data_IF_049359260354
#
_entry.id   IF_049359260354
#
_cell.length_a   1.000
_cell.length_b   1.000
_cell.length_c   1.000
_cell.angle_alpha   90.00
_cell.angle_beta   90.00
_cell.angle_gamma   90.00
#
_symmetry.space_group_name_H-M   'P 1'
#
loop_
_entity.id
_entity.type
_entity.pdbx_description
1 polymer ?
#
# COMPACT_ATOMS: atom_id res chain seq x y z
N UNK A 1 0.14 -34.41 -10.19
CA UNK A 1 -0.21 -33.45 -10.71
C UNK A 1 -0.23 -32.24 -10.99
N UNK A 2 -0.18 -31.44 -9.65
CA UNK A 2 0.64 -29.91 -9.19
C UNK A 2 1.54 -30.01 -10.09
N UNK A 3 2.85 -30.12 -10.12
CA UNK A 3 3.75 -29.63 -10.74
C UNK A 3 3.61 -29.73 -12.56
N UNK A 4 2.78 -30.62 -13.27
CA UNK A 4 2.12 -30.19 -14.41
C UNK A 4 1.10 -29.17 -14.74
N UNK A 5 0.24 -29.19 -13.75
CA UNK A 5 0.14 -27.98 -13.87
C UNK A 5 0.62 -26.34 -13.93
N UNK A 6 1.48 -26.28 -13.44
CA UNK A 6 2.70 -24.95 -12.88
C UNK A 6 3.20 -24.89 -13.97
N UNK A 7 4.06 -26.01 -14.91
CA UNK A 7 4.90 -26.35 -15.80
C UNK A 7 3.85 -25.89 -16.96
N UNK A 8 2.45 -26.28 -17.23
CA UNK A 8 1.85 -26.36 -18.43
C UNK A 8 1.56 -24.59 -18.10
N UNK A 9 1.09 -24.01 -17.15
CA UNK A 9 1.10 -22.48 -17.11
C UNK A 9 1.49 -21.57 -17.77
N UNK A 10 2.91 -21.95 -17.18
CA UNK A 10 4.42 -21.07 -16.97
C UNK A 10 4.24 -21.50 -19.02
N UNK A 11 4.30 -22.44 -19.44
CA UNK A 11 4.22 -22.92 -20.95
C UNK A 11 3.28 -21.51 -22.20
N UNK A 12 2.48 -21.72 -21.42
CA UNK A 12 1.23 -20.78 -21.84
C UNK A 12 1.14 -19.46 -21.87
N UNK A 13 1.51 -18.93 -20.73
CA UNK A 13 1.01 -17.16 -19.96
C UNK A 13 2.58 -17.07 -19.81
N UNK A 14 3.96 -17.52 -20.07
CA UNK A 14 5.06 -16.84 -19.60
C UNK A 14 5.27 -15.71 -20.56
N UNK A 15 5.02 -15.85 -21.98
CA UNK A 15 4.95 -15.02 -23.21
C UNK A 15 4.45 -13.45 -23.05
N UNK A 16 3.31 -13.46 -21.62
CA UNK A 16 2.69 -12.48 -21.62
C UNK A 16 3.71 -11.37 -20.64
N UNK A 17 3.39 -10.29 -21.26
CA UNK A 17 4.38 -9.42 -20.01
C UNK A 17 3.36 -8.86 -18.97
N UNK A 18 2.24 -8.96 -19.02
CA UNK A 18 1.64 -8.71 -17.80
C UNK A 18 1.21 -10.18 -16.95
N UNK A 19 1.67 -10.85 -16.66
CA UNK A 19 1.72 -11.69 -16.03
C UNK A 19 2.40 -11.88 -15.10
N UNK A 20 1.79 -11.70 -13.77
CA UNK A 20 2.84 -12.27 -12.72
C UNK A 20 2.20 -14.02 -11.92
N UNK A 21 3.19 -14.52 -10.98
CA UNK A 21 2.85 -15.75 -10.60
C UNK A 21 2.60 -15.50 -8.77
N UNK A 22 1.61 -15.64 -8.31
CA UNK A 22 1.17 -16.04 -7.06
C UNK A 22 1.24 -17.40 -7.44
N UNK A 23 2.15 -18.28 -6.08
CA UNK A 23 1.97 -19.76 -6.06
C UNK A 23 0.89 -20.12 -5.37
N UNK A 24 -0.03 -19.20 -5.33
CA UNK A 24 -1.39 -19.81 -3.73
C UNK A 24 -1.81 -18.76 -2.91
N UNK A 25 -3.13 -18.50 -3.21
CA UNK A 25 -3.83 -17.86 -2.01
C UNK A 25 -3.74 -18.80 -1.15
N UNK A 26 -3.55 -17.52 0.46
CA UNK A 26 -3.65 -18.49 1.64
C UNK A 26 -2.53 -19.80 1.53
N UNK A 27 -1.72 -20.14 0.97
CA UNK A 27 -1.12 -20.92 0.96
C UNK A 27 -0.48 -21.92 2.50
N UNK A 28 0.04 -20.92 3.16
CA UNK A 28 0.26 -21.34 4.55
C UNK A 28 -0.43 -22.08 5.79
N UNK A 29 -1.94 -21.87 5.06
CA UNK A 29 -2.82 -22.64 5.92
C UNK A 29 -3.00 -24.07 5.69
N UNK A 30 -2.25 -24.44 4.74
CA UNK A 30 -2.59 -26.43 4.13
C UNK A 30 -1.15 -26.38 3.83
N UNK A 31 0.18 -25.64 3.60
CA UNK A 31 1.28 -26.03 3.47
C UNK A 31 2.80 -25.36 4.37
N UNK A 32 3.29 -26.03 4.50
CA UNK A 32 4.80 -25.91 4.83
C UNK A 32 5.24 -24.81 4.34
N UNK A 33 6.32 -23.97 4.76
CA UNK A 33 6.81 -23.17 3.80
C UNK A 33 7.92 -23.48 2.89
N UNK A 34 8.41 -25.32 3.43
CA UNK A 34 8.92 -25.72 2.36
C UNK A 34 8.46 -25.61 0.89
N UNK A 35 7.42 -25.90 0.98
CA UNK A 35 6.29 -25.90 -0.59
C UNK A 35 7.12 -24.49 -1.74
N UNK A 36 6.05 -23.63 -0.92
CA UNK A 36 7.01 -22.74 -2.12
C UNK A 36 8.53 -22.09 -2.36
N UNK A 37 9.33 -22.43 -1.39
CA UNK A 37 10.68 -22.50 -1.94
C UNK A 37 10.97 -23.98 -2.81
N UNK A 38 10.21 -24.67 -2.76
CA UNK A 38 10.54 -25.60 -3.49
C UNK A 38 9.22 -25.65 -5.02
N UNK A 39 8.24 -24.90 -5.19
CA UNK A 39 7.68 -24.84 -6.60
C UNK A 39 8.08 -23.20 -6.95
N UNK A 40 8.51 -22.21 -6.48
CA UNK A 40 9.04 -21.51 -6.52
C UNK A 40 10.08 -21.06 -7.70
N UNK A 41 10.91 -21.81 -7.01
CA UNK A 41 12.47 -22.33 -7.94
C UNK A 41 11.97 -23.06 -9.18
N UNK A 42 11.33 -23.73 -9.31
CA UNK A 42 10.80 -24.98 -10.43
C UNK A 42 9.83 -23.95 -11.11
N UNK A 43 9.24 -22.88 -10.40
CA UNK A 43 8.32 -21.71 -11.41
C UNK A 43 9.34 -20.80 -12.08
N UNK A 44 10.41 -20.12 -11.18
CA UNK A 44 11.47 -19.50 -11.99
C UNK A 44 12.31 -20.20 -13.29
N UNK A 45 12.55 -21.48 -12.57
CA UNK A 45 13.20 -22.19 -13.49
C UNK A 45 12.52 -22.68 -15.21
N UNK A 46 11.30 -22.78 -15.06
CA UNK A 46 10.59 -22.63 -16.21
C UNK A 46 10.03 -21.89 -16.81
N UNK A 47 9.84 -20.59 -16.75
CA UNK A 47 9.71 -19.33 -16.78
C UNK A 47 10.98 -18.85 -17.38
N UNK A 48 11.19 -18.26 -18.81
CA UNK A 48 12.77 -18.37 -19.53
C UNK A 48 12.61 -15.98 -19.66
N UNK A 49 11.47 -15.66 -19.45
CA UNK A 49 10.61 -14.73 -18.99
C UNK A 49 11.39 -13.73 -17.65
N UNK A 50 11.21 -14.44 -16.92
CA UNK A 50 12.00 -14.50 -15.52
C UNK A 50 10.56 -13.23 -14.62
N UNK A 51 9.15 -13.61 -14.82
CA UNK A 51 8.01 -12.83 -14.46
C UNK A 51 8.52 -12.89 -12.93
N UNK A 52 7.69 -11.70 -12.16
CA UNK A 52 7.63 -11.76 -11.13
C UNK A 52 6.92 -13.06 -10.29
N UNK A 53 7.53 -13.50 -9.34
CA UNK A 53 6.92 -14.43 -8.87
C UNK A 53 6.84 -14.31 -6.94
N UNK A 54 5.64 -14.53 -6.39
CA UNK A 54 5.61 -14.40 -4.50
C UNK A 54 4.49 -16.02 -4.09
N UNK A 55 4.37 -16.05 -3.08
CA UNK A 55 3.21 -16.50 -2.54
C UNK A 55 2.48 -16.37 -1.53
N UNK A 56 1.07 -16.00 -1.66
CA UNK A 56 -0.03 -15.13 -0.96
C UNK A 56 0.08 -15.82 0.45
N UNK A 57 0.83 -15.33 1.52
CA UNK A 57 0.14 -16.01 2.95
C UNK A 57 -0.33 -15.38 3.69
N UNK A 58 -1.42 -16.06 4.43
CA UNK A 58 -2.32 -15.75 5.34
C UNK A 58 -1.62 -15.29 6.65
N UNK A 59 -1.32 -13.74 6.78
CA UNK A 59 -0.64 -13.32 8.05
C UNK A 59 0.64 -13.00 7.37
N UNK A 60 1.34 -13.90 8.10
CA UNK A 60 3.02 -13.60 7.83
C UNK A 60 3.21 -14.31 6.77
N UNK A 61 4.74 -13.22 6.43
CA UNK A 61 5.69 -13.65 5.25
C UNK A 61 6.73 -14.59 5.95
N UNK A 62 7.47 -15.88 5.25
CA UNK A 62 7.75 -16.85 5.52
C UNK A 62 9.00 -16.88 4.88
N UNK A 63 9.37 -16.45 3.63
CA UNK A 63 9.96 -16.79 2.78
C UNK A 63 11.77 -15.57 3.15
N UNK A 64 11.62 -14.48 3.78
CA UNK A 64 12.86 -13.60 4.35
C UNK A 64 13.23 -12.90 2.72
N UNK A 65 14.23 -12.85 2.37
CA UNK A 65 14.91 -12.55 0.92
C UNK A 65 15.22 -13.32 0.25
N UNK A 66 14.47 -14.79 -0.23
CA UNK A 66 14.53 -15.96 -0.88
C UNK A 66 14.69 -15.06 -2.35
N UNK A 67 15.66 -15.87 -3.03
CA UNK A 67 15.80 -15.03 -4.80
C UNK A 67 14.74 -15.37 -5.39
N UNK A 68 13.82 -16.88 -5.29
CA UNK A 68 12.64 -17.16 -6.05
C UNK A 68 11.49 -16.20 -5.86
N UNK A 69 11.29 -15.32 -4.63
CA UNK A 69 9.90 -14.74 -4.51
C UNK A 69 10.63 -13.27 -4.98
N UNK A 70 9.83 -12.48 -5.84
CA UNK A 70 10.46 -11.04 -5.98
C UNK A 70 9.69 -9.82 -5.34
N UNK A 71 8.63 -10.33 -4.67
CA UNK A 71 8.06 -9.23 -3.83
C UNK A 71 7.56 -10.31 -2.47
N UNK A 72 7.14 -9.93 -1.62
CA UNK A 72 6.44 -9.60 -0.04
C UNK A 72 5.02 -9.44 -0.37
N UNK A 73 3.92 -10.45 -0.42
CA UNK A 73 2.58 -10.59 -0.10
C UNK A 73 1.84 -11.38 0.71
N UNK A 74 1.27 -10.32 1.35
CA UNK A 74 0.61 -10.83 2.81
C UNK A 74 -0.84 -10.44 2.82
N UNK A 75 -1.51 -10.53 3.65
CA UNK A 75 -2.74 -10.50 4.16
C UNK A 75 -3.17 -9.91 5.65
N UNK A 76 -3.03 -9.03 5.99
CA UNK A 76 -3.49 -8.28 6.92
C UNK A 76 -4.55 -7.02 7.22
N UNK A 77 -5.61 -7.83 7.43
CA UNK A 77 -6.67 -6.34 7.99
C UNK A 77 -6.22 -5.82 9.51
N UNK A 78 -6.84 -4.54 9.69
CA UNK A 78 -6.86 -3.58 10.87
C UNK A 78 -6.98 -2.41 10.31
N UNK A 79 -7.37 -1.30 11.33
CA UNK A 79 -7.21 -0.04 11.39
C UNK A 79 -5.95 0.59 10.60
N UNK A 80 -6.11 1.98 10.71
CA UNK A 80 -5.05 2.96 9.53
C UNK A 80 -3.69 2.48 10.12
N UNK A 81 -3.03 2.53 11.34
CA UNK A 81 -2.15 2.32 12.19
C UNK A 81 -1.42 0.73 11.99
N UNK A 82 -2.48 -0.05 12.55
CA UNK A 82 -2.12 -1.75 12.38
C UNK A 82 -1.51 -2.14 11.07
N UNK A 83 -2.10 -1.82 9.92
CA UNK A 83 -1.86 -2.17 8.70
C UNK A 83 -0.52 -1.51 7.56
N UNK A 84 -0.18 -0.10 8.51
CA UNK A 84 1.07 1.00 8.37
C UNK A 84 1.91 -0.15 8.67
N UNK A 85 1.96 -0.16 10.48
CA UNK A 85 3.06 -1.08 11.14
C UNK A 85 3.11 -2.56 10.52
N UNK A 86 2.22 -3.08 9.96
CA UNK A 86 2.46 -4.11 9.48
C UNK A 86 3.24 -3.84 8.01
N UNK A 87 2.74 -3.22 6.71
CA UNK A 87 3.79 -2.86 5.97
C UNK A 87 5.20 -2.67 6.66
N UNK A 88 5.24 -1.39 6.91
CA UNK A 88 6.84 -1.53 7.70
C UNK A 88 7.82 -2.70 8.79
N UNK A 89 6.39 -3.56 9.47
CA UNK A 89 7.43 -4.50 9.42
C UNK A 89 8.41 -5.34 8.25
N UNK A 90 8.16 -5.12 7.23
CA UNK A 90 8.63 -5.99 6.19
C UNK A 90 9.88 -4.89 5.44
N UNK A 91 9.89 -3.56 5.88
CA UNK A 91 11.01 -2.89 5.52
C UNK A 91 12.62 -3.02 4.84
N UNK A 92 12.81 -3.92 6.09
CA UNK A 92 14.04 -4.79 5.96
C UNK A 92 14.94 -5.33 5.25
N UNK A 93 13.41 -6.56 4.13
CA UNK A 93 13.91 -7.02 3.37
C UNK A 93 13.50 -6.43 1.88
N UNK A 94 14.88 -6.49 1.43
CA UNK A 94 14.67 -5.73 0.13
C UNK A 94 14.10 -5.86 -1.18
N UNK A 95 12.89 -5.64 -1.40
CA UNK A 95 11.66 -6.68 -1.60
C UNK A 95 10.76 -5.70 -1.58
N UNK A 96 9.71 -5.22 -2.94
CA UNK A 96 8.58 -4.58 -2.82
C UNK A 96 7.55 -5.01 -2.00
N UNK A 97 6.74 -4.63 -1.10
CA UNK A 97 5.83 -5.36 -0.01
C UNK A 97 4.48 -4.70 -0.77
N UNK A 98 3.54 -5.73 -1.09
CA UNK A 98 1.67 -5.87 -1.15
C UNK A 98 1.24 -6.06 -0.37
N UNK A 99 0.22 -5.63 0.48
CA UNK A 99 -0.97 -6.15 1.37
C UNK A 99 -2.22 -6.53 0.31
N UNK A 100 -1.89 -7.79 -0.05
CA UNK A 100 -3.37 -8.01 -1.02
C UNK A 100 -4.29 -8.86 -0.29
N UNK A 101 -4.68 -8.53 1.13
CA UNK A 101 -5.86 -8.88 1.37
C UNK A 101 -5.78 -8.40 2.68
N UNK A 102 -6.54 -6.81 2.68
CA UNK A 102 -6.73 -6.18 4.11
C UNK A 102 -8.21 -5.84 4.45
N UNK A 103 -9.06 -6.51 3.73
CA UNK A 103 -10.41 -6.19 3.88
C UNK A 103 -10.78 -5.68 2.48
N UNK A 104 -12.15 -6.11 2.06
CA UNK A 104 -12.67 -5.67 1.03
C UNK A 104 -14.03 -4.57 0.86
N UNK A 105 -13.98 -3.59 -0.08
CA UNK A 105 -15.16 -2.77 -0.10
C UNK A 105 -16.64 -3.39 0.52
N UNK A 106 -17.26 -2.53 0.99
CA UNK A 106 -18.75 -3.15 1.40
C UNK A 106 -19.46 -2.18 2.40
N UNK A 107 -20.56 -2.63 3.57
CA UNK A 107 -20.92 -1.53 4.27
C UNK A 107 -20.93 -1.29 5.48
N UNK A 108 -19.87 -1.76 5.82
CA UNK A 108 -19.63 -2.14 7.41
C UNK A 108 -18.51 -0.56 7.83
N UNK A 109 -18.95 0.01 8.52
CA UNK A 109 -17.81 0.91 9.07
C UNK A 109 -17.27 0.56 10.26
N UNK A 110 -16.16 -0.14 10.02
CA UNK A 110 -15.28 -0.96 10.70
C UNK A 110 -14.10 -1.93 9.79
N UNK A 111 -13.21 -1.95 9.97
CA UNK A 111 -11.44 -2.37 9.28
C UNK A 111 -12.57 -4.05 9.78
N UNK A 112 -12.78 -4.71 8.34
CA UNK A 112 -13.22 -5.91 7.77
C UNK A 112 -12.84 -6.21 6.53
N UNK A 113 -13.06 -7.75 6.35
CA UNK A 113 -13.68 -7.65 5.05
C UNK A 113 -15.53 -7.21 5.04
N UNK A 114 -15.70 -6.42 4.03
CA UNK A 114 -17.15 -5.50 3.71
C UNK A 114 -16.74 -4.00 4.15
N UNK A 115 -15.92 -3.62 4.18
CA UNK A 115 -15.18 -2.29 5.01
C UNK A 115 -15.98 -1.27 3.96
N UNK A 116 -16.47 -0.27 4.83
CA UNK A 116 -17.04 1.52 3.97
C UNK A 116 -15.99 1.58 2.56
N UNK A 117 -16.07 2.40 2.00
CA UNK A 117 -14.88 3.00 0.84
C UNK A 117 -13.97 3.92 1.70
N UNK A 118 -14.71 4.51 2.79
CA UNK A 118 -13.55 5.34 3.97
C UNK A 118 -12.04 4.46 4.53
N UNK A 119 -12.39 3.19 5.09
CA UNK A 119 -11.63 2.36 5.81
C UNK A 119 -10.71 1.50 4.09
N UNK A 120 -11.70 1.56 3.15
CA UNK A 120 -10.63 1.26 2.26
C UNK A 120 -9.52 2.32 1.39
N UNK A 121 -9.93 3.51 1.51
CA UNK A 121 -8.89 4.37 0.89
C UNK A 121 -8.15 4.66 2.32
N UNK A 122 -8.57 4.51 3.30
CA UNK A 122 -7.57 5.35 4.65
C UNK A 122 -6.61 3.92 4.62
N UNK A 123 -6.84 2.85 4.54
CA UNK A 123 -6.13 2.02 4.39
C UNK A 123 -5.13 1.17 3.50
N UNK A 124 -5.41 1.67 2.49
CA UNK A 124 -4.37 2.10 1.16
C UNK A 124 -3.65 3.12 1.21
N UNK A 125 -3.81 4.46 1.68
CA UNK A 125 -2.91 5.59 2.04
C UNK A 125 -2.36 5.24 2.88
N UNK A 126 -2.45 4.53 4.26
CA UNK A 126 -1.83 3.95 5.38
C UNK A 126 -0.60 2.79 4.53
N UNK A 127 -0.74 2.77 3.99
CA UNK A 127 0.08 0.99 3.46
C UNK A 127 1.26 2.04 2.57
N UNK A 128 0.68 2.80 1.77
CA UNK A 128 1.14 3.53 0.54
C UNK A 128 2.53 4.60 1.54
N UNK A 129 1.53 4.70 2.47
CA UNK A 129 2.47 5.93 3.45
C UNK A 129 3.93 4.79 4.31
N UNK A 130 3.49 3.53 4.28
CA UNK A 130 4.37 2.63 4.58
C UNK A 130 5.58 2.47 3.88
N UNK A 131 5.33 2.73 2.45
CA UNK A 131 6.62 2.17 1.50
C UNK A 131 5.54 0.97 1.04
N UNK A 132 4.57 0.66 1.56
CA UNK A 132 4.06 -0.76 0.48
C UNK A 132 3.26 -0.30 -0.66
N UNK A 133 2.43 -1.51 -1.07
CA UNK A 133 1.05 -1.40 -1.92
C UNK A 133 0.15 -2.08 -1.36
N UNK A 134 -0.33 -2.19 -1.72
CA UNK A 134 -2.01 -2.51 -1.62
C UNK A 134 -2.94 -3.30 -2.85
N UNK A 135 -3.64 -4.33 -2.75
CA UNK A 135 -4.94 -4.40 -3.69
C UNK A 135 -6.09 -4.27 -3.55
N UNK A 136 -7.01 -4.29 -4.20
CA UNK A 136 -8.80 -3.67 -3.64
C UNK A 136 -9.21 -4.25 -4.51
N UNK A 137 -10.82 -4.85 -3.64
CA UNK A 137 -11.70 -6.01 -3.35
C UNK A 137 -12.70 -5.24 -3.35
N UNK A 138 -13.63 -5.94 -4.37
CA UNK A 138 -15.25 -4.98 -4.07
C UNK A 138 -16.15 -6.57 -3.42
N UNK A 139 -17.08 -6.17 -2.43
CA UNK A 139 -17.47 -7.08 -1.57
C UNK A 139 -19.06 -6.33 -0.76
N UNK A 140 -19.16 -5.39 -1.93
CA UNK A 140 -20.44 -4.49 -2.09
C UNK A 140 -21.53 -5.26 -2.25
N UNK A 141 -22.81 -4.94 -1.30
CA UNK A 141 -23.83 -5.80 -1.97
C UNK A 141 -24.40 -5.84 -3.38
N UNK A 142 -24.72 -6.61 -4.10
CA UNK A 142 -24.93 -7.04 -5.10
C UNK A 142 -23.57 -6.78 -6.04
N UNK A 143 -22.14 -7.13 -5.62
CA UNK A 143 -21.17 -7.24 -6.43
C UNK A 143 -21.36 -8.72 -6.61
N UNK A 144 -20.51 -9.29 -8.35
CA UNK A 144 -20.72 -10.75 -8.38
C UNK A 144 -18.74 -10.91 -7.68
N UNK A 145 -18.74 -10.78 -6.55
CA UNK A 145 -17.33 -11.18 -5.79
C UNK A 145 -16.20 -12.52 -6.61
N UNK A 146 -15.18 -12.50 -7.05
CA UNK A 146 -14.64 -13.19 -7.29
C UNK A 146 -14.79 -13.92 -8.73
N UNK A 147 -15.51 -12.78 -9.77
CA UNK A 147 -16.22 -13.28 -11.11
C UNK A 147 -15.23 -12.84 -11.94
N UNK A 148 -14.72 -11.33 -11.68
CA UNK A 148 -13.48 -10.48 -12.42
C UNK A 148 -14.67 -9.21 -13.14
N UNK A 149 -16.47 -9.32 -12.69
CA UNK A 149 -16.52 -8.35 -13.19
C UNK A 149 -16.52 -7.19 -12.39
N UNK A 150 -16.95 -6.11 -13.04
CA UNK A 150 -16.77 -4.30 -12.35
C UNK A 150 -17.55 -4.31 -10.94
N UNK A 151 -17.18 -4.46 -9.82
CA UNK A 151 -18.12 -4.27 -8.66
C UNK A 151 -18.73 -2.65 -8.54
N UNK A 152 -19.54 -2.90 -7.69
CA UNK A 152 -20.21 -1.27 -7.19
C UNK A 152 -19.47 -0.52 -5.98
N UNK A 153 -18.55 -0.63 -5.99
CA UNK A 153 -17.61 0.23 -5.19
C UNK A 153 -17.48 1.32 -5.51
N UNK A 154 -17.11 2.26 -4.55
CA UNK A 154 -16.43 3.36 -4.42
C UNK A 154 -15.14 4.15 -4.30
N UNK A 155 -14.52 2.98 -3.67
CA UNK A 155 -13.04 3.41 -3.77
C UNK A 155 -12.32 3.06 -4.53
N UNK A 156 -12.54 2.99 -5.91
CA UNK A 156 -11.89 2.93 -7.16
C UNK A 156 -11.68 4.44 -7.65
N UNK A 157 -12.91 5.29 -7.78
CA UNK A 157 -12.40 6.70 -7.97
C UNK A 157 -11.99 6.87 -7.09
N UNK A 158 -11.44 7.24 -5.56
CA UNK A 158 -11.25 7.86 -4.64
C UNK A 158 -9.19 7.06 -4.84
N UNK A 159 -8.80 5.82 -5.02
CA UNK A 159 -7.48 5.45 -5.21
C UNK A 159 -6.96 5.50 -6.46
N UNK A 160 -7.69 6.11 -7.29
CA UNK A 160 -7.07 6.75 -8.38
C UNK A 160 -6.44 8.50 -8.47
N UNK A 161 -7.14 8.96 -6.98
CA UNK A 161 -6.10 9.88 -6.43
C UNK A 161 -5.16 9.51 -5.68
N UNK A 162 -4.89 8.56 -5.26
CA UNK A 162 -3.61 7.85 -4.61
C UNK A 162 -2.76 7.80 -5.56
N UNK A 163 -3.23 6.84 -6.49
CA UNK A 163 -2.09 6.63 -7.60
C UNK A 163 -1.36 7.97 -8.09
N UNK A 164 -2.39 9.39 -8.58
CA UNK A 164 -2.48 10.14 -9.40
C UNK A 164 -0.79 11.33 -7.87
N UNK A 165 -1.56 11.01 -6.56
CA UNK A 165 -0.20 11.95 -5.83
C UNK A 165 0.89 11.19 -5.53
N UNK A 166 0.80 9.42 -5.39
CA UNK A 166 2.36 8.78 -5.40
C UNK A 166 3.36 8.98 -6.97
N UNK A 167 2.39 9.48 -7.96
CA UNK A 167 3.22 9.63 -9.39
C UNK A 167 4.05 10.85 -9.37
N UNK A 168 2.98 12.11 -8.57
CA UNK A 168 3.63 13.16 -8.79
C UNK A 168 4.59 13.40 -7.96
N UNK A 169 5.09 12.55 -6.80
CA UNK A 169 6.17 12.91 -6.03
C UNK A 169 7.28 11.44 -6.15
N UNK A 170 8.69 12.18 -5.78
CA UNK A 170 9.60 10.91 -5.77
C UNK A 170 9.26 9.79 -4.83
N UNK A 171 8.62 9.10 -4.92
CA UNK A 171 8.12 8.42 -4.18
C UNK A 171 9.59 7.05 -3.85
N UNK A 172 9.94 6.39 -5.02
CA UNK A 172 11.20 6.05 -4.59
C UNK A 172 12.48 5.94 -3.84
N UNK A 173 12.36 7.74 -3.47
CA UNK A 173 13.64 8.24 -3.15
C UNK A 173 12.86 8.54 -1.24
N UNK A 174 11.81 8.22 -0.89
CA UNK A 174 11.05 8.77 0.20
C UNK A 174 10.95 7.58 0.66
N UNK A 175 11.02 7.40 2.59
CA UNK A 175 10.92 6.61 2.86
C UNK A 175 10.06 7.02 4.31
N UNK A 176 9.36 6.14 5.11
CA UNK A 176 8.58 6.33 5.90
C UNK A 176 9.35 6.96 7.45
N UNK A 177 8.44 7.77 8.08
CA UNK A 177 9.09 8.66 8.73
C UNK A 177 8.13 9.52 10.41
N UNK A 178 7.11 8.24 10.72
CA UNK A 178 5.91 8.43 11.53
C UNK A 178 6.44 8.90 12.72
N UNK A 179 7.78 8.93 12.97
CA UNK A 179 8.30 9.40 14.33
C UNK A 179 7.91 11.10 14.19
N UNK A 180 7.83 11.50 12.91
CA UNK A 180 8.15 13.10 12.70
C UNK A 180 6.78 13.77 12.89
N UNK A 181 5.74 12.30 12.91
CA UNK A 181 4.37 13.55 12.89
C UNK A 181 3.34 12.56 14.53
N UNK A 182 2.37 13.43 14.78
CA UNK A 182 1.46 12.45 16.37
C UNK A 182 0.68 11.66 15.91
N UNK A 183 -0.11 10.78 16.68
CA UNK A 183 -1.01 10.21 16.69
C UNK A 183 -1.88 9.64 15.18
N UNK A 184 -2.46 9.22 14.80
CA UNK A 184 -3.34 9.20 13.89
C UNK A 184 -3.00 9.82 12.55
N UNK A 185 -1.86 10.66 12.12
CA UNK A 185 -1.07 10.95 11.02
C UNK A 185 0.32 9.67 10.28
N UNK A 186 0.49 9.23 9.26
CA UNK A 186 1.86 9.01 8.79
C UNK A 186 2.76 9.67 8.25
N UNK A 187 4.11 9.80 7.90
CA UNK A 187 5.02 10.57 7.25
C UNK A 187 6.03 9.91 6.19
N UNK A 188 5.90 10.47 4.92
CA UNK A 188 6.62 9.83 4.31
C UNK A 188 7.51 10.91 3.35
N UNK A 189 8.84 10.69 3.80
CA UNK A 189 9.95 12.25 3.37
C UNK A 189 11.31 11.72 2.76
N UNK A 190 11.57 12.52 1.81
CA UNK A 190 13.02 12.71 1.64
C UNK A 190 14.07 13.96 2.50
N UNK A 191 14.20 13.45 3.60
CA UNK A 191 14.26 14.56 4.47
C UNK A 191 14.77 16.03 3.96
N UNK A 192 14.44 17.23 4.48
CA UNK A 192 15.10 18.13 3.81
C UNK A 192 14.76 18.45 2.14
N UNK A 193 14.03 17.44 1.31
CA UNK A 193 13.56 17.76 -0.08
C UNK A 193 11.86 17.98 0.33
N UNK A 194 11.68 17.01 0.32
CA UNK A 194 9.83 17.14 0.35
C UNK A 194 9.32 16.04 1.62
N UNK A 195 8.08 16.25 1.91
CA UNK A 195 6.97 15.81 3.08
C UNK A 195 6.03 15.44 2.37
N UNK A 196 5.44 14.10 2.59
CA UNK A 196 4.06 13.85 2.45
C UNK A 196 3.78 13.59 4.25
N UNK A 197 2.35 14.00 4.07
CA UNK A 197 1.87 13.84 5.30
C UNK A 197 0.35 13.27 5.14
N UNK A 198 0.20 12.26 5.74
CA UNK A 198 -1.50 11.77 5.93
C UNK A 198 -1.81 11.95 7.00
N UNK A 199 -2.89 12.49 7.14
CA UNK A 199 -3.79 12.49 8.54
C UNK A 199 -5.28 11.51 8.30
N UNK A 200 -4.89 10.51 8.82
CA UNK A 200 -5.96 9.14 8.66
C UNK A 200 -7.02 9.31 9.18
N UNK A 201 -7.12 9.73 10.46
CA UNK A 201 -7.63 10.39 11.63
C UNK A 201 -7.62 11.23 12.40
N UNK A 202 -6.40 12.35 12.43
CA UNK A 202 -6.47 13.25 13.07
C UNK A 202 -7.22 14.42 12.11
N UNK A 203 -7.23 15.66 13.19
CA UNK A 203 -7.72 16.84 12.24
C UNK A 203 -6.56 17.64 12.16
N UNK A 204 -5.60 17.28 12.86
CA UNK A 204 -4.21 18.13 13.10
C UNK A 204 -3.34 17.51 13.52
N UNK A 205 -2.10 17.80 12.89
CA UNK A 205 -0.79 16.88 13.25
C UNK A 205 -0.08 18.41 13.21
N UNK A 206 1.42 17.56 14.14
CA UNK A 206 2.47 19.02 13.83
C UNK A 206 4.18 17.98 13.08
N UNK A 207 4.18 18.81 12.46
CA UNK A 207 5.37 17.82 11.56
C UNK A 207 6.92 18.61 12.54
N UNK A 208 7.52 17.77 12.54
CA UNK A 208 9.14 17.82 13.60
C UNK A 208 10.21 17.51 12.59
N UNK A 209 9.86 18.30 11.17
CA UNK A 209 11.12 18.26 10.50
C UNK A 209 12.03 19.32 10.61
N UNK A 210 13.40 19.21 10.53
CA UNK A 210 14.53 20.11 10.61
C UNK A 210 14.87 21.38 9.33
N UNK A 211 13.58 21.74 9.73
CA UNK A 211 13.27 22.89 8.41
C UNK A 211 13.07 24.56 8.82
N UNK A 212 13.87 24.68 9.85
CA UNK A 212 13.95 26.05 10.95
C UNK A 212 14.27 26.81 10.05
N UNK A 213 13.54 28.33 9.95
CA UNK A 213 13.40 29.10 9.40
C UNK A 213 13.37 29.02 7.45
N UNK A 214 13.19 27.98 7.16
CA UNK A 214 12.88 27.83 5.60
C UNK A 214 11.19 28.22 5.63
N UNK A 215 11.21 28.91 4.52
CA UNK A 215 9.65 28.97 3.63
C UNK A 215 9.40 27.62 3.07
N UNK A 216 8.01 27.35 2.98
CA UNK A 216 7.84 26.40 2.65
C UNK A 216 6.29 26.45 2.25
N UNK A 217 6.60 25.30 1.03
CA UNK A 217 5.01 25.26 0.47
C UNK A 217 3.78 24.17 0.43
N UNK A 218 3.09 24.47 1.35
CA UNK A 218 2.41 23.40 1.81
C UNK A 218 1.07 23.12 0.81
N UNK A 219 0.90 22.63 0.06
CA UNK A 219 -0.02 21.44 -0.92
C UNK A 219 -1.07 20.42 0.01
N UNK A 220 -2.34 20.97 -0.06
CA UNK A 220 -3.44 19.96 0.45
C UNK A 220 -3.98 19.32 -0.42
N UNK A 221 -4.52 17.45 0.27
CA UNK A 221 -5.33 17.22 -1.28
C UNK A 221 -5.95 16.54 -0.33
N UNK A 222 -7.49 16.44 -1.10
CA UNK A 222 -8.54 15.75 -0.79
C UNK A 222 -8.57 14.68 -1.19
N UNK A 223 -8.16 13.13 -0.45
CA UNK A 223 -7.88 11.90 -0.84
C UNK A 223 -9.67 11.68 -1.72
N UNK A 224 -10.50 12.37 -1.33
CA UNK A 224 -12.00 11.74 -2.06
C UNK A 224 -12.03 12.24 -3.55
N UNK A 225 -11.51 13.46 -3.76
CA UNK A 225 -11.86 13.87 -4.95
C UNK A 225 -10.66 14.83 -5.68
N UNK A 226 -9.13 14.45 -5.10
CA UNK A 226 -8.07 14.86 -5.95
C UNK A 226 -8.00 16.28 -5.78
N UNK A 227 -9.00 16.96 -5.10
CA UNK A 227 -8.82 18.22 -5.23
C UNK A 227 -7.28 19.03 -4.67
N UNK A 228 -6.71 19.99 -4.85
CA UNK A 228 -5.75 20.37 -4.22
C UNK A 228 -5.40 21.61 -4.17
N UNK A 229 -5.22 21.80 -2.78
CA UNK A 229 -4.74 23.71 -2.48
C UNK A 229 -3.64 24.04 -1.56
N UNK A 230 -2.83 24.97 -2.37
CA UNK A 230 -1.66 25.88 -1.82
C UNK A 230 -1.66 26.83 -1.37
N UNK A 231 -0.58 26.75 -0.15
CA UNK A 231 -0.56 27.78 0.70
C UNK A 231 1.31 27.77 1.07
N UNK A 232 1.47 29.43 1.45
CA UNK A 232 3.10 29.39 1.82
C UNK A 232 2.81 29.21 3.35
N UNK A 233 3.59 28.89 3.83
CA UNK A 233 4.25 28.78 5.51
C UNK A 233 5.25 29.33 5.63
N UNK A 234 5.72 29.57 7.08
CA UNK A 234 7.46 29.40 6.83
C UNK A 234 7.84 29.13 8.69
N UNK A 235 8.38 27.62 8.45
CA UNK A 235 8.48 26.95 9.52
C UNK A 235 9.51 27.64 10.75
N UNK A 236 8.71 28.01 11.71
CA UNK A 236 9.79 28.27 12.92
C UNK A 236 10.56 27.52 13.68
N UNK A 237 10.05 26.22 13.60
CA UNK A 237 11.35 25.05 14.12
C UNK A 237 10.10 23.70 13.64
N UNK A 238 9.02 23.46 13.78
CA UNK A 238 7.90 22.94 13.63
C UNK A 238 6.51 23.48 12.52
N UNK A 239 5.70 22.57 11.83
CA UNK A 239 4.88 22.60 11.20
C UNK A 239 3.62 22.40 11.69
N UNK A 240 2.56 23.12 11.93
CA UNK A 240 1.29 22.65 12.71
C UNK A 240 0.55 22.49 11.34
N UNK A 241 -0.10 21.57 10.99
CA UNK A 241 -1.08 21.04 9.74
C UNK A 241 -1.81 20.87 10.18
N UNK A 242 -2.75 21.98 9.61
CA UNK A 242 -4.54 21.70 10.09
C UNK A 242 -4.94 20.81 9.13
N UNK A 243 -6.42 19.96 9.34
CA UNK A 243 -6.50 19.72 8.16
C UNK A 243 -8.00 20.56 7.50
N UNK A 244 -7.95 20.72 6.10
CA UNK A 244 -9.03 21.72 5.63
C UNK A 244 -10.87 21.61 6.15
N UNK A 245 -10.89 20.32 6.32
CA UNK A 245 -12.22 19.66 6.95
C UNK A 245 -11.85 18.27 8.10
N UNK A 246 -13.74 17.87 7.98
CA UNK A 246 -13.47 16.56 8.30
C UNK A 246 -13.19 15.78 7.32
N UNK A 247 -12.30 14.17 8.26
CA UNK A 247 -12.12 13.12 7.44
C UNK A 247 -10.62 13.48 6.85
N UNK A 248 -10.28 12.40 6.02
CA UNK A 248 -8.67 12.60 6.24
C UNK A 248 -8.22 12.96 5.16
N UNK A 249 -7.26 13.77 5.02
CA UNK A 249 -6.24 14.67 4.27
C UNK A 249 -4.87 14.14 4.17
N UNK A 250 -4.46 14.79 2.70
CA UNK A 250 -2.68 14.33 2.81
C UNK A 250 -2.34 15.44 2.55
N UNK A 251 -1.42 16.03 3.13
CA UNK A 251 -0.50 17.18 2.35
C UNK A 251 0.80 17.05 1.95
N UNK A 252 1.29 17.71 1.05
CA UNK A 252 2.67 17.55 0.59
C UNK A 252 3.43 18.69 1.13
N UNK A 253 4.31 19.14 1.72
CA UNK A 253 5.53 20.15 2.25
C UNK A 253 6.69 20.08 1.02
N UNK A 254 6.76 21.24 0.34
CA UNK A 254 8.01 21.41 -0.22
C UNK A 254 8.96 22.63 0.75
N UNK A 255 10.03 22.27 1.01
CA UNK A 255 11.06 23.34 1.67
C UNK A 255 11.26 24.37 0.10
N UNK A 256 11.27 25.68 0.55
CA UNK A 256 12.06 26.45 -0.59
C UNK A 256 13.63 27.02 0.01
#
# INVERSE_FOLDING_TARGET
HEKRLYRYAVARLAAFSNVWWDLGNEHNEYRKPSWALAMGRLVKQWDPYDRPCSAHGYADWNYGSQSWADYIITQQYGDCTEVNEWAMKYREIPKPYVNEEYGYEGALDKPSHGQNADWVRKCHWSIAMAGGYATYGDWSPGTAFYTGHIGQGKAPAQLHHLRETFESIPYPLMVPHNELVGTGAFCLAAEGDIYLVYLADAGETVLNAKLAGQSCTVTWIDPRTGKRTSSVDTAKDKITLRAPSSGDWAAIINPN
#
